data_IF_551862562391
#
_entry.id   IF_551862562391
#
_cell.length_a   1.000
_cell.length_b   1.000
_cell.length_c   1.000
_cell.angle_alpha   90.00
_cell.angle_beta   90.00
_cell.angle_gamma   90.00
#
_symmetry.space_group_name_H-M   'P 1'
#
loop_
_entity.id
_entity.type
_entity.pdbx_description
1 polymer ?
#
# COMPACT_ATOMS: atom_id res chain seq x y z
N UNK A 1 -22.40 -26.79 1.93
CA UNK A 1 -21.41 -27.20 2.25
C UNK A 1 -20.17 -26.73 1.02
N UNK A 2 -19.89 -25.30 1.35
CA UNK A 2 -18.65 -25.29 0.68
C UNK A 2 -17.71 -25.97 0.50
N UNK A 3 -17.18 -26.51 -1.14
CA UNK A 3 -16.00 -27.78 -0.88
C UNK A 3 -14.67 -26.00 -1.04
N UNK A 4 -13.73 -27.14 -0.43
CA UNK A 4 -12.25 -26.48 0.33
C UNK A 4 -11.33 -25.74 -1.09
N UNK A 5 -10.66 -24.52 -0.70
CA UNK A 5 -10.22 -24.03 -1.34
C UNK A 5 -8.46 -25.16 -0.43
N UNK A 6 -7.93 -25.96 -1.43
CA UNK A 6 -7.09 -26.61 -1.17
C UNK A 6 -6.30 -25.85 -2.32
N UNK A 7 -5.22 -24.71 -2.39
CA UNK A 7 -4.03 -24.21 -2.61
C UNK A 7 -3.13 -24.48 -1.75
N UNK A 8 -2.42 -25.65 -2.10
CA UNK A 8 -1.08 -26.01 -1.20
C UNK A 8 -0.02 -24.14 -1.39
N UNK A 9 0.49 -24.47 -0.14
CA UNK A 9 1.46 -23.16 -0.27
C UNK A 9 2.48 -24.13 -1.09
N UNK A 10 3.25 -23.35 -2.23
CA UNK A 10 4.31 -23.51 -3.24
C UNK A 10 5.85 -24.24 -2.04
N UNK A 11 6.21 -25.08 -1.92
CA UNK A 11 7.02 -25.56 -0.79
C UNK A 11 8.15 -24.91 -1.37
N UNK A 12 8.71 -24.55 -0.15
CA UNK A 12 10.36 -23.71 -0.49
C UNK A 12 11.03 -24.36 -0.87
N UNK A 13 11.54 -24.04 -2.12
CA UNK A 13 12.38 -24.84 -2.59
C UNK A 13 14.30 -24.59 -2.32
N UNK A 14 15.01 -25.66 -2.43
CA UNK A 14 16.43 -25.08 -2.65
C UNK A 14 16.90 -24.73 -4.03
N UNK A 15 17.71 -23.84 -3.91
CA UNK A 15 18.74 -23.32 -4.74
C UNK A 15 20.06 -23.17 -5.11
N UNK A 16 21.03 -23.61 -5.61
CA UNK A 16 22.34 -23.87 -5.59
C UNK A 16 22.94 -22.58 -6.51
N UNK A 17 23.71 -21.47 -5.74
CA UNK A 17 24.75 -20.81 -6.37
C UNK A 17 25.99 -20.77 -5.65
N UNK A 18 26.85 -20.94 -6.70
CA UNK A 18 28.68 -20.72 -6.54
C UNK A 18 28.69 -21.36 -5.34
N UNK A 19 27.72 -23.38 -5.57
CA UNK A 19 28.56 -24.22 -4.52
C UNK A 19 27.46 -23.86 -2.90
N UNK A 20 26.46 -23.19 -2.92
CA UNK A 20 26.40 -22.54 -1.80
C UNK A 20 24.82 -22.92 -1.87
N UNK A 21 24.07 -23.72 -1.07
CA UNK A 21 22.79 -24.20 -0.89
C UNK A 21 21.74 -23.19 -0.61
N UNK A 22 20.78 -22.02 -0.83
CA UNK A 22 19.57 -21.26 -0.56
C UNK A 22 19.00 -22.02 0.00
N UNK A 23 18.24 -21.93 0.62
CA UNK A 23 16.23 -22.07 1.08
C UNK A 23 16.09 -20.36 0.97
N UNK A 24 14.89 -20.86 -0.22
CA UNK A 24 14.04 -19.76 -0.86
C UNK A 24 12.80 -19.47 0.11
N UNK A 25 12.59 -18.38 0.20
CA UNK A 25 11.57 -17.86 1.14
C UNK A 25 10.10 -18.25 0.15
N UNK A 26 9.18 -18.32 1.04
CA UNK A 26 7.46 -18.56 -0.20
C UNK A 26 7.30 -17.34 -0.76
N UNK A 27 6.86 -17.33 -1.53
CA UNK A 27 5.42 -16.34 -2.55
C UNK A 27 4.40 -16.24 -1.38
N UNK A 28 4.08 -15.14 -1.33
CA UNK A 28 2.61 -14.42 -0.77
C UNK A 28 2.02 -14.74 -1.91
N UNK A 29 0.59 -15.63 -1.32
CA UNK A 29 -0.60 -16.08 -1.64
C UNK A 29 -1.74 -15.03 -1.84
N UNK A 30 -1.24 -14.04 -1.33
CA UNK A 30 -2.99 -13.11 -1.22
C UNK A 30 -2.77 -12.26 -2.61
N UNK A 31 -3.86 -13.08 -3.09
CA UNK A 31 -4.53 -12.05 -4.48
C UNK A 31 -5.16 -11.27 -3.82
N UNK A 32 -4.69 -9.67 -4.41
CA UNK A 32 -6.45 -9.04 -4.38
C UNK A 32 -6.58 -8.14 -5.94
N UNK A 33 -8.04 -8.28 -5.88
CA UNK A 33 -8.17 -7.34 -7.07
C UNK A 33 -7.93 -5.99 -6.70
N UNK A 34 -7.75 -5.43 -7.69
CA UNK A 34 -7.23 -3.93 -8.08
C UNK A 34 -8.92 -2.99 -8.02
N UNK A 35 -8.96 -1.99 -7.87
CA UNK A 35 -10.57 -1.52 -8.07
C UNK A 35 -10.24 -0.16 -7.93
N UNK A 36 -10.68 0.39 -9.56
CA UNK A 36 -10.47 1.80 -9.88
C UNK A 36 -9.32 1.98 -9.97
N UNK A 37 -9.14 3.98 -10.23
CA UNK A 37 -7.41 4.14 -10.80
C UNK A 37 -7.24 3.50 -11.82
N UNK A 38 -7.90 2.59 -12.77
CA UNK A 38 -6.52 1.87 -13.78
C UNK A 38 -5.71 2.61 -14.38
N UNK A 39 -5.48 3.65 -14.56
CA UNK A 39 -4.25 4.31 -15.22
C UNK A 39 -2.97 3.88 -14.24
N UNK A 40 -2.99 4.37 -12.90
CA UNK A 40 -1.71 3.78 -12.03
C UNK A 40 -1.50 2.39 -11.86
N UNK A 41 -2.48 1.71 -12.24
CA UNK A 41 -1.81 0.83 -12.46
C UNK A 41 -1.10 0.26 -14.08
N UNK A 42 -1.91 0.74 -14.84
CA UNK A 42 -0.99 0.02 -16.02
C UNK A 42 0.25 0.95 -16.04
N UNK A 43 0.22 2.48 -15.46
CA UNK A 43 1.98 2.86 -15.29
C UNK A 43 2.55 2.10 -14.66
N UNK A 44 2.20 1.41 -13.66
CA UNK A 44 3.24 0.38 -12.60
C UNK A 44 3.54 -0.78 -13.53
N UNK A 45 2.82 -1.24 -14.46
CA UNK A 45 2.93 -2.44 -15.30
C UNK A 45 3.88 -2.03 -16.40
N UNK A 46 3.70 -0.72 -16.73
CA UNK A 46 4.48 0.14 -17.78
C UNK A 46 6.17 0.23 -17.83
N UNK A 47 6.25 0.11 -16.69
CA UNK A 47 7.26 0.32 -15.77
C UNK A 47 8.27 -0.99 -16.30
N UNK A 48 7.55 -2.06 -15.70
CA UNK A 48 7.92 -3.66 -15.69
C UNK A 48 7.91 -3.90 -17.56
N UNK A 49 7.69 -3.67 -18.33
CA UNK A 49 7.70 -3.99 -19.75
C UNK A 49 9.46 -4.21 -19.89
N UNK A 50 9.62 -4.69 -20.50
CA UNK A 50 11.00 -4.83 -21.52
C UNK A 50 10.58 -5.18 -23.31
N UNK A 51 11.12 -3.79 -24.10
CA UNK A 51 10.47 -3.84 -25.07
C UNK A 51 11.94 -3.78 -26.39
N UNK A 52 13.11 -3.94 -25.34
CA UNK A 52 13.94 -4.72 -26.34
C UNK A 52 14.80 -6.24 -25.94
N UNK A 53 15.61 -6.06 -26.41
CA UNK A 53 16.41 -7.51 -25.40
C UNK A 53 17.90 -6.74 -24.87
N UNK A 54 18.11 -5.73 -25.48
CA UNK A 54 19.00 -4.27 -23.97
C UNK A 54 18.18 -3.96 -23.36
N UNK A 55 17.11 -4.25 -23.26
CA UNK A 55 15.99 -3.10 -22.77
C UNK A 55 16.23 -3.80 -21.18
N UNK A 56 15.83 -3.21 -19.69
CA UNK A 56 15.55 -3.59 -18.52
C UNK A 56 14.38 -2.98 -18.28
N UNK A 57 14.07 -3.69 -17.24
CA UNK A 57 12.60 -3.37 -15.90
C UNK A 57 13.16 -1.98 -15.05
N UNK A 58 11.80 -1.25 -15.35
CA UNK A 58 12.34 -0.31 -14.51
C UNK A 58 12.27 -0.55 -13.07
N UNK A 59 12.68 0.19 -11.44
CA UNK A 59 12.36 -0.16 -10.53
C UNK A 59 11.80 1.42 -9.66
N UNK A 60 10.26 1.42 -10.07
CA UNK A 60 8.97 2.30 -9.76
C UNK A 60 9.64 2.43 -8.31
N UNK A 61 9.58 3.75 -7.58
CA UNK A 61 8.78 3.94 -6.31
C UNK A 61 7.05 4.54 -6.36
N UNK A 62 6.52 4.01 -5.31
CA UNK A 62 5.29 4.08 -5.01
C UNK A 62 5.45 5.38 -3.77
N UNK A 63 4.34 6.35 -3.91
CA UNK A 63 4.28 7.54 -2.97
C UNK A 63 3.16 7.25 -2.74
N UNK A 64 2.49 8.02 -1.34
CA UNK A 64 1.36 8.61 -1.31
C UNK A 64 1.16 8.41 0.70
N UNK A 65 -0.41 8.60 0.92
CA UNK A 65 -0.61 8.28 2.62
C UNK A 65 -0.88 7.26 2.90
N UNK A 66 -0.29 7.15 3.91
CA UNK A 66 -0.68 5.60 4.86
C UNK A 66 -2.07 5.24 4.55
N UNK A 67 -2.31 3.58 3.95
CA UNK A 67 -3.59 3.27 3.85
C UNK A 67 -4.78 3.46 2.40
N UNK A 68 -3.64 4.18 1.21
CA UNK A 68 -4.42 4.53 0.17
C UNK A 68 -3.84 3.00 -0.57
N UNK A 69 -3.28 2.37 -0.34
CA UNK A 69 -2.95 1.16 -1.29
C UNK A 69 -1.81 0.51 -1.79
N UNK A 70 -0.99 1.40 -1.91
CA UNK A 70 0.32 0.87 -2.37
C UNK A 70 0.91 -0.42 -2.40
N UNK A 71 0.46 -0.94 -1.34
CA UNK A 71 1.00 -2.35 -1.20
C UNK A 71 -0.03 -3.09 -2.12
N UNK A 72 -0.74 -3.07 -1.89
CA UNK A 72 -2.21 -3.64 -2.84
C UNK A 72 -1.89 -3.26 -4.43
N UNK A 73 -1.51 -1.97 -5.03
CA UNK A 73 -1.33 -1.29 -5.96
C UNK A 73 -0.48 -2.77 -6.57
N UNK A 74 0.93 -3.03 -6.27
CA UNK A 74 2.02 -3.70 -6.36
C UNK A 74 1.86 -5.47 -6.65
N UNK A 75 0.78 -5.26 -5.34
CA UNK A 75 0.19 -7.01 -5.54
C UNK A 75 -0.39 -7.34 -6.74
N UNK A 76 -1.63 -6.20 -7.32
CA UNK A 76 -2.56 -5.85 -7.98
C UNK A 76 -1.95 -6.30 -9.68
N UNK A 77 -0.65 -5.67 -9.76
CA UNK A 77 0.74 -5.52 -11.10
C UNK A 77 1.09 -6.79 -10.96
N UNK A 78 1.61 -7.34 -9.71
CA UNK A 78 1.94 -9.20 -10.15
C UNK A 78 1.43 -10.05 -10.68
N UNK A 79 0.20 -9.70 -10.14
CA UNK A 79 -1.40 -10.69 -10.58
C UNK A 79 -1.80 -10.53 -11.90
N UNK A 80 -1.93 -9.66 -11.89
CA UNK A 80 -2.18 -9.23 -13.34
C UNK A 80 -0.84 -9.95 -14.57
N UNK A 81 0.37 -9.61 -13.66
CA UNK A 81 2.04 -10.41 -14.89
C UNK A 81 1.86 -12.15 -14.75
N UNK A 82 1.13 -12.25 -13.91
CA UNK A 82 1.25 -13.89 -13.34
C UNK A 82 2.23 -13.95 -12.85
N UNK A 83 3.12 -13.29 -11.98
CA UNK A 83 4.35 -13.70 -11.53
C UNK A 83 4.08 -13.80 -9.82
N UNK A 84 4.77 -14.73 -9.34
CA UNK A 84 5.06 -15.16 -7.86
C UNK A 84 5.32 -13.63 -7.38
N UNK A 85 4.51 -12.80 -6.53
CA UNK A 85 4.96 -12.02 -5.11
C UNK A 85 5.56 -12.21 -3.93
N UNK A 86 6.55 -11.39 -3.64
CA UNK A 86 7.56 -11.36 -2.44
C UNK A 86 7.38 -9.76 -1.57
N UNK A 87 6.85 -10.04 -0.43
CA UNK A 87 7.17 -8.77 0.06
C UNK A 87 7.97 -8.80 1.06
N UNK A 88 8.74 -7.96 1.02
CA UNK A 88 9.62 -7.19 2.39
C UNK A 88 9.23 -6.30 2.92
N UNK A 89 8.95 -6.03 4.35
CA UNK A 89 8.54 -5.41 4.88
C UNK A 89 9.74 -4.73 5.73
N UNK A 90 10.07 -3.21 4.98
CA UNK A 90 10.99 -2.54 5.78
C UNK A 90 10.84 -1.72 6.91
N UNK A 91 12.09 -1.87 7.54
CA UNK A 91 11.70 -1.17 8.85
C UNK A 91 13.27 -0.84 9.42
N UNK A 92 13.43 0.27 10.59
CA UNK A 92 14.82 1.74 11.05
C UNK A 92 15.62 -0.04 10.98
N UNK A 93 15.31 -0.90 11.67
CA UNK A 93 16.09 -2.02 12.13
C UNK A 93 16.93 -3.20 11.15
N UNK A 94 16.28 -2.71 9.88
CA UNK A 94 16.82 -3.45 8.51
C UNK A 94 18.02 -3.47 8.33
N UNK A 95 18.59 -4.76 8.06
CA UNK A 95 20.11 -4.63 7.80
C UNK A 95 20.25 -5.34 6.44
N UNK A 96 22.05 -5.22 6.22
CA UNK A 96 21.99 -6.00 4.56
C UNK A 96 21.46 -7.68 4.89
N UNK A 97 22.30 -8.24 5.28
CA UNK A 97 22.02 -9.02 5.44
C UNK A 97 20.35 -10.04 5.78
N UNK A 98 19.44 -8.43 6.26
CA UNK A 98 18.10 -9.52 6.18
C UNK A 98 17.73 -9.04 4.94
N UNK A 99 18.18 -8.30 4.04
CA UNK A 99 17.58 -8.15 2.61
C UNK A 99 18.12 -8.98 1.67
N UNK A 100 19.25 -9.87 1.78
CA UNK A 100 19.83 -10.33 1.21
C UNK A 100 19.97 -12.32 1.20
N UNK A 101 20.96 -12.13 2.43
CA UNK A 101 21.12 -13.65 2.77
C UNK A 101 20.96 -13.86 3.86
N UNK A 102 20.42 -14.95 5.11
CA UNK A 102 20.65 -15.05 6.42
C UNK A 102 21.08 -16.23 6.76
N UNK A 103 22.24 -16.59 7.72
CA UNK A 103 22.62 -17.66 8.04
C UNK A 103 21.43 -18.17 9.43
N UNK A 104 21.49 -19.33 8.98
CA UNK A 104 20.49 -20.23 10.42
C UNK A 104 21.13 -21.17 10.58
N UNK A 105 21.87 -21.31 12.19
CA UNK A 105 21.79 -22.85 12.83
C UNK A 105 21.08 -24.03 12.66
N UNK A 106 21.07 -24.75 11.85
CA UNK A 106 20.06 -25.73 11.36
C UNK A 106 20.26 -27.01 12.93
N UNK A 107 19.25 -27.99 12.75
CA UNK A 107 19.11 -28.48 14.03
C UNK A 107 20.39 -30.14 13.67
N UNK A 108 21.06 -30.14 12.65
CA UNK A 108 22.20 -30.43 12.04
C UNK A 108 23.91 -29.98 12.89
N UNK A 109 23.72 -28.73 13.55
CA UNK A 109 24.49 -28.36 13.76
C UNK A 109 25.43 -27.69 12.53
N UNK A 110 25.09 -27.71 11.48
CA UNK A 110 25.57 -26.92 10.66
C UNK A 110 24.73 -25.82 10.15
N UNK A 111 25.40 -24.60 9.60
CA UNK A 111 25.04 -23.59 8.99
C UNK A 111 24.15 -23.61 7.49
N UNK A 112 22.95 -23.25 7.75
CA UNK A 112 22.21 -23.12 6.56
C UNK A 112 22.17 -21.28 5.89
N UNK A 113 21.83 -21.48 4.86
CA UNK A 113 21.44 -20.25 4.00
C UNK A 113 20.39 -20.10 3.89
N UNK A 114 19.30 -18.97 4.49
CA UNK A 114 17.70 -18.91 3.50
C UNK A 114 18.38 -17.22 3.20
N UNK A 115 17.69 -17.59 1.88
CA UNK A 115 17.59 -16.37 0.75
C UNK A 115 16.14 -15.84 1.77
N UNK A 116 16.26 -14.17 1.54
CA UNK A 116 15.19 -13.24 1.37
C UNK A 116 13.68 -13.30 0.57
N UNK A 117 12.71 -12.29 0.91
CA UNK A 117 12.05 -12.64 -0.12
C UNK A 117 12.50 -11.79 -1.51
N UNK A 118 13.14 -11.02 -1.43
CA UNK A 118 14.44 -9.98 -2.73
C UNK A 118 15.08 -10.83 -3.12
N UNK A 119 15.73 -11.71 -2.64
CA UNK A 119 16.53 -12.31 -2.96
C UNK A 119 16.08 -13.96 -3.75
N UNK A 120 14.91 -14.23 -3.09
CA UNK A 120 14.15 -15.10 -3.74
C UNK A 120 12.85 -15.16 -5.19
N UNK A 121 12.43 -13.45 -5.20
CA UNK A 121 12.36 -13.30 -6.47
C UNK A 121 13.40 -12.91 -7.64
N UNK A 122 14.54 -12.58 -6.87
CA UNK A 122 15.18 -12.16 -7.72
C UNK A 122 16.06 -13.34 -8.53
N UNK A 123 16.22 -14.69 -7.94
CA UNK A 123 16.31 -15.56 -8.46
C UNK A 123 15.45 -16.62 -9.23
N UNK A 124 14.01 -15.98 -8.91
CA UNK A 124 13.07 -17.40 -9.22
C UNK A 124 12.65 -16.34 -10.45
N UNK A 125 12.72 -15.03 -10.80
CA UNK A 125 12.12 -13.87 -11.54
C UNK A 125 10.80 -13.09 -11.09
N UNK A 126 10.50 -13.64 -10.21
CA UNK A 126 9.55 -13.10 -9.11
C UNK A 126 9.35 -11.09 -9.12
N UNK A 127 7.98 -10.91 -9.01
CA UNK A 127 7.53 -9.31 -8.38
C UNK A 127 8.28 -9.29 -6.76
N UNK A 128 9.29 -8.63 -6.42
CA UNK A 128 9.30 -7.62 -5.28
C UNK A 128 9.45 -6.59 -4.83
N UNK A 129 8.15 -6.49 -3.81
CA UNK A 129 7.83 -5.27 -2.93
C UNK A 129 8.72 -5.22 -1.75
N UNK A 130 9.48 -3.75 -1.79
CA UNK A 130 9.95 -3.53 -0.60
C UNK A 130 9.23 -2.13 -0.02
N UNK A 131 8.36 -2.83 1.05
CA UNK A 131 7.03 -2.29 1.51
C UNK A 131 7.76 -1.29 2.75
N UNK A 132 7.31 -0.22 2.76
CA UNK A 132 7.87 1.05 3.49
C UNK A 132 10.00 1.44 3.24
N UNK A 133 10.03 1.43 2.20
CA UNK A 133 11.43 1.22 2.06
C UNK A 133 12.22 2.96 2.71
N UNK A 134 11.39 3.98 2.59
CA UNK A 134 12.21 4.61 3.55
C UNK A 134 11.90 4.59 4.76
N UNK A 135 11.89 3.50 5.42
CA UNK A 135 12.45 3.48 6.63
C UNK A 135 14.02 2.71 6.99
N UNK A 136 14.29 2.58 5.43
CA UNK A 136 15.57 1.51 5.85
C UNK A 136 16.63 2.99 6.14
N UNK A 137 17.49 2.49 6.86
CA UNK A 137 18.98 3.20 6.95
C UNK A 137 19.35 3.17 5.43
N UNK A 138 20.74 4.24 5.23
CA UNK A 138 21.49 4.39 4.29
C UNK A 138 22.80 2.98 4.23
N UNK A 139 23.15 2.18 5.30
CA UNK A 139 23.54 0.85 4.75
C UNK A 139 23.20 0.11 4.03
N UNK A 140 21.63 -0.36 4.39
CA UNK A 140 20.56 -1.09 4.05
C UNK A 140 20.66 -1.04 2.02
N UNK A 141 20.31 0.66 1.91
CA UNK A 141 20.05 1.03 0.61
C UNK A 141 21.55 0.86 -0.34
N UNK A 142 22.52 1.14 0.39
CA UNK A 142 23.93 1.15 -0.32
C UNK A 142 23.99 -0.58 -0.73
N UNK A 143 23.80 -1.54 -0.33
CA UNK A 143 23.60 -3.01 -0.19
C UNK A 143 22.91 -2.99 -1.58
N UNK A 144 21.63 -2.20 -1.77
CA UNK A 144 20.79 -2.48 -2.80
C UNK A 144 21.37 -2.05 -4.63
N UNK A 145 22.23 -0.85 -4.11
CA UNK A 145 22.58 -0.09 -5.36
C UNK A 145 22.86 -0.64 -6.59
N UNK A 146 23.66 -2.06 -6.51
CA UNK A 146 24.09 -2.53 -7.82
C UNK A 146 22.74 -3.29 -8.14
N UNK A 147 21.82 -3.95 -7.21
CA UNK A 147 20.48 -4.15 -7.96
C UNK A 147 19.85 -3.15 -8.63
N UNK A 148 19.82 -2.09 -8.03
CA UNK A 148 18.89 -1.42 -8.75
C UNK A 148 19.52 -0.49 -9.89
N UNK A 149 20.71 -0.96 -10.14
CA UNK A 149 21.41 0.00 -11.47
C UNK A 149 21.74 -1.59 -13.20
N UNK A 150 22.35 -1.20 -14.09
CA UNK A 150 22.38 -2.19 -14.92
C UNK A 150 22.82 -3.24 -14.79
N UNK A 151 23.85 -3.66 -13.76
CA UNK A 151 24.37 -4.70 -12.88
C UNK A 151 23.37 -5.96 -12.48
N UNK A 152 22.62 -5.36 -11.90
CA UNK A 152 21.28 -6.48 -11.78
C UNK A 152 21.59 -7.33 -10.59
N UNK A 153 22.53 -6.96 -9.59
CA UNK A 153 23.31 -7.95 -9.00
C UNK A 153 23.01 -7.48 -7.20
N UNK A 154 23.31 -8.59 -6.34
CA UNK A 154 23.72 -7.99 -4.84
C UNK A 154 24.93 -9.69 -4.48
N UNK A 155 25.86 -9.07 -3.40
CA UNK A 155 26.50 -9.36 -3.28
C UNK A 155 26.55 -10.06 -1.60
N UNK A 156 26.35 -10.92 -1.48
CA UNK A 156 26.22 -11.57 0.08
C UNK A 156 27.48 -11.85 0.81
N UNK A 157 28.10 -11.11 1.55
CA UNK A 157 29.68 -10.94 1.98
C UNK A 157 29.28 -12.41 3.22
N UNK A 158 28.07 -12.67 3.61
CA UNK A 158 27.32 -13.75 5.07
C UNK A 158 27.84 -14.83 4.60
N UNK A 159 27.28 -15.20 3.05
CA UNK A 159 27.42 -16.38 2.25
C UNK A 159 28.62 -16.48 1.20
N UNK A 160 29.16 -15.26 1.16
CA UNK A 160 30.62 -15.29 0.29
C UNK A 160 29.97 -15.46 -1.37
N UNK A 161 28.67 -15.11 -1.79
CA UNK A 161 28.19 -15.56 -2.97
C UNK A 161 27.70 -13.84 -3.54
N UNK A 162 27.90 -13.85 -5.16
CA UNK A 162 27.37 -13.00 -5.86
C UNK A 162 26.03 -13.40 -6.29
N UNK A 163 24.60 -12.88 -6.00
CA UNK A 163 23.25 -13.22 -6.49
C UNK A 163 23.38 -12.49 -7.89
N UNK A 164 22.85 -12.57 -9.06
CA UNK A 164 22.56 -11.78 -10.38
C UNK A 164 21.13 -12.06 -10.67
N UNK A 165 20.52 -10.94 -10.44
CA UNK A 165 18.38 -11.05 -10.94
C UNK A 165 17.91 -11.75 -12.00
N UNK A 166 17.13 -12.75 -12.11
CA UNK A 166 16.77 -13.10 -13.52
C UNK A 166 16.31 -12.05 -14.36
N UNK A 167 16.25 -12.26 -15.59
CA UNK A 167 15.75 -11.35 -16.55
C UNK A 167 14.08 -11.11 -16.05
N UNK A 168 13.27 -11.91 -15.91
CA UNK A 168 12.19 -11.76 -15.70
C UNK A 168 11.60 -11.16 -14.50
N UNK A 169 12.49 -10.54 -13.33
CA UNK A 169 12.60 -10.38 -11.93
C UNK A 169 12.27 -9.01 -12.28
N UNK A 170 11.14 -8.40 -10.82
CA UNK A 170 10.98 -7.10 -11.13
C UNK A 170 10.74 -6.54 -9.82
N UNK A 171 10.71 -5.30 -9.78
CA UNK A 171 10.86 -4.75 -8.24
C UNK A 171 10.10 -3.39 -8.09
N UNK A 172 9.43 -3.15 -6.90
CA UNK A 172 9.30 -1.63 -6.78
C UNK A 172 9.24 -1.81 -5.32
N UNK A 173 9.35 -0.14 -4.61
CA UNK A 173 9.65 0.32 -3.92
C UNK A 173 7.83 0.97 -3.25
N UNK A 174 7.45 0.90 -1.85
CA UNK A 174 6.49 1.52 -1.48
C UNK A 174 7.03 2.75 -0.18
N UNK A 175 6.35 3.69 -0.47
CA UNK A 175 7.31 5.12 0.42
C UNK A 175 6.12 5.38 1.03
N UNK A 176 5.79 5.94 2.33
CA UNK A 176 4.82 6.63 3.53
C UNK A 176 5.67 8.25 3.04
N UNK A 177 4.51 9.25 3.10
CA UNK A 177 4.87 10.48 2.89
C UNK A 177 4.45 11.09 4.39
N UNK A 178 4.66 10.59 5.78
CA UNK A 178 5.09 10.88 6.60
C UNK A 178 6.52 10.88 7.56
N UNK A 179 6.24 11.95 8.75
CA UNK A 179 7.29 12.47 9.04
C UNK A 179 8.35 11.62 9.98
N UNK A 180 7.78 10.36 9.96
CA UNK A 180 8.69 9.13 10.60
C UNK A 180 9.39 8.40 9.71
N UNK A 181 9.64 8.93 8.24
CA UNK A 181 10.85 8.41 7.87
C UNK A 181 12.29 8.73 7.80
N UNK A 182 13.22 7.79 7.66
CA UNK A 182 14.72 9.12 6.41
C UNK A 182 14.39 9.39 5.40
N UNK A 183 16.07 10.16 5.58
CA UNK A 183 15.30 10.80 3.68
C UNK A 183 16.52 9.21 3.00
N UNK A 184 16.29 9.09 2.10
CA UNK A 184 17.13 7.77 1.22
C UNK A 184 18.07 8.83 0.61
N UNK A 185 18.63 8.38 0.32
CA UNK A 185 19.79 8.87 -0.48
C UNK A 185 19.50 9.22 -1.75
N UNK A 186 20.25 10.39 -2.22
CA UNK A 186 19.66 10.54 -3.64
C UNK A 186 20.26 9.92 -4.76
N UNK A 187 21.36 9.35 -4.64
CA UNK A 187 22.33 8.27 -5.55
C UNK A 187 20.91 6.91 -5.34
N UNK A 188 20.76 6.51 -4.80
CA UNK A 188 19.49 5.53 -4.70
C UNK A 188 18.00 6.15 -5.13
N UNK A 189 17.31 6.96 -4.82
CA UNK A 189 16.34 8.20 -5.69
C UNK A 189 16.72 7.99 -7.24
N UNK A 190 17.75 8.66 -7.52
CA UNK A 190 18.07 8.66 -9.15
C UNK A 190 17.81 6.80 -9.71
N UNK A 191 17.69 5.91 -8.88
CA UNK A 191 17.85 4.54 -9.59
C UNK A 191 15.78 4.13 -9.48
N UNK A 192 15.65 4.63 -8.40
CA UNK A 192 13.74 4.23 -8.42
C UNK A 192 13.02 4.92 -9.14
N UNK A 193 13.08 5.02 -10.30
CA UNK A 193 12.24 6.18 -10.92
C UNK A 193 11.89 5.00 -11.75
N UNK A 194 10.25 5.50 -12.10
CA UNK A 194 9.61 6.94 -11.92
C UNK A 194 8.92 6.60 -10.68
N UNK A 195 8.57 8.09 -10.22
CA UNK A 195 7.80 8.31 -8.94
C UNK A 195 6.53 8.19 -9.61
N UNK A 196 5.93 7.12 -8.87
CA UNK A 196 4.13 6.48 -9.12
C UNK A 196 3.57 7.72 -7.56
N UNK A 197 2.88 8.70 -8.31
CA UNK A 197 1.82 9.04 -7.12
C UNK A 197 1.04 8.51 -6.93
N UNK A 198 0.29 7.76 -5.71
CA UNK A 198 -0.87 6.77 -5.79
C UNK A 198 -1.83 8.10 -4.40
N UNK A 199 -2.70 8.81 -5.19
CA UNK A 199 -3.46 9.78 -4.60
C UNK A 199 -4.73 9.34 -3.94
N UNK A 200 -6.21 9.79 -3.18
CA UNK A 200 -7.12 9.19 -3.20
C UNK A 200 -8.10 9.34 -4.30
N UNK A 201 -8.72 8.06 -3.88
CA UNK A 201 -9.56 7.43 -4.94
C UNK A 201 -10.85 8.47 -5.38
N UNK A 202 -11.46 8.75 -6.55
CA UNK A 202 -12.83 9.31 -6.56
C UNK A 202 -13.32 8.80 -5.59
N UNK A 203 -14.96 9.38 -5.80
CA UNK A 203 -16.38 9.23 -5.03
C UNK A 203 -16.56 7.38 -5.12
N UNK A 204 -16.45 7.51 -6.69
CA UNK A 204 -17.10 6.05 -7.23
C UNK A 204 -15.93 4.58 -6.81
N UNK A 205 -14.94 5.28 -7.10
CA UNK A 205 -13.71 4.14 -7.03
C UNK A 205 -13.85 3.58 -5.07
N UNK A 206 -14.01 5.00 -4.19
CA UNK A 206 -13.69 4.79 -3.31
C UNK A 206 -15.18 3.75 -2.53
N UNK A 207 -16.58 4.18 -2.95
CA UNK A 207 -17.68 3.72 -2.94
C UNK A 207 -17.37 1.65 -2.94
N UNK A 208 -16.66 1.75 -4.58
CA UNK A 208 -16.27 0.26 -5.44
C UNK A 208 -15.31 -0.27 -4.11
N UNK A 209 -14.48 0.55 -3.45
CA UNK A 209 -13.56 -0.36 -2.62
C UNK A 209 -14.53 -0.57 -1.61
N UNK A 210 -15.02 -0.01 -0.58
CA UNK A 210 -15.64 0.04 0.23
C UNK A 210 -16.31 -1.36 0.42
N UNK A 211 -17.31 -1.27 -0.29
CA UNK A 211 -18.44 -2.13 -1.06
C UNK A 211 -17.63 -3.63 -1.38
N UNK A 212 -16.37 -3.85 -1.91
CA UNK A 212 -15.69 -4.73 -1.66
C UNK A 212 -14.86 -5.44 -0.89
N UNK A 213 -14.80 -4.71 -0.01
CA UNK A 213 -14.72 -5.31 1.52
C UNK A 213 -15.20 -5.74 2.48
N UNK A 214 -16.12 -4.50 2.19
CA UNK A 214 -17.47 -4.87 3.44
C UNK A 214 -19.07 -5.18 2.05
N UNK A 215 -18.74 -6.13 1.52
CA UNK A 215 -19.62 -6.38 0.99
C UNK A 215 -21.17 -6.75 1.55
N UNK A 216 -21.59 -6.75 2.44
CA UNK A 216 -22.50 -6.80 3.38
C UNK A 216 -23.11 -5.91 4.25
N UNK A 217 -22.14 -4.64 4.15
CA UNK A 217 -22.54 -3.23 4.66
C UNK A 217 -23.41 -2.38 4.29
N UNK A 218 -24.53 -2.03 4.95
CA UNK A 218 -25.72 -1.24 4.64
C UNK A 218 -25.44 -0.05 3.52
N UNK A 219 -26.12 0.32 2.23
CA UNK A 219 -25.56 0.98 1.36
C UNK A 219 -25.81 2.59 2.38
N UNK A 220 -26.69 3.02 3.33
CA UNK A 220 -26.82 4.10 3.84
C UNK A 220 -25.38 4.12 4.47
N UNK A 221 -24.89 3.24 5.41
CA UNK A 221 -23.80 3.79 5.92
C UNK A 221 -22.72 3.41 5.05
N UNK A 222 -22.34 2.70 4.10
CA UNK A 222 -21.61 3.33 2.85
C UNK A 222 -21.66 4.29 2.25
N UNK A 223 -22.91 4.65 1.97
CA UNK A 223 -23.12 6.44 1.67
C UNK A 223 -22.20 7.64 2.54
N UNK A 224 -22.60 7.66 3.78
CA UNK A 224 -22.19 8.40 5.07
C UNK A 224 -20.77 8.50 4.75
N UNK A 225 -20.33 7.14 4.53
CA UNK A 225 -18.65 7.26 4.85
C UNK A 225 -17.71 7.82 3.76
N UNK A 226 -18.10 7.01 2.62
CA UNK A 226 -18.15 7.73 1.72
C UNK A 226 -18.13 9.72 1.55
N UNK A 227 -19.26 9.91 1.74
CA UNK A 227 -19.49 11.40 1.65
C UNK A 227 -18.29 11.93 3.14
N UNK A 228 -18.48 11.14 4.07
CA UNK A 228 -17.30 11.41 4.68
C UNK A 228 -15.78 11.79 4.44
N UNK A 229 -15.79 10.66 3.66
CA UNK A 229 -13.96 10.60 3.13
C UNK A 229 -13.52 11.23 2.30
N UNK A 230 -14.89 12.00 1.34
CA UNK A 230 -14.60 12.84 0.47
C UNK A 230 -14.86 14.42 0.42
N UNK A 231 -15.46 14.55 1.51
CA UNK A 231 -15.13 15.68 2.51
C UNK A 231 -14.05 16.10 3.12
N UNK A 232 -13.18 14.70 3.81
CA UNK A 232 -12.07 15.07 4.15
C UNK A 232 -10.92 15.12 3.02
N UNK A 233 -10.78 14.62 2.15
CA UNK A 233 -9.86 14.74 1.22
C UNK A 233 -10.17 16.04 0.35
N UNK A 234 -11.62 16.85 0.27
CA UNK A 234 -11.28 18.26 0.08
C UNK A 234 -10.90 19.53 1.07
N UNK A 235 -10.27 18.82 2.12
CA UNK A 235 -10.33 19.59 3.02
C UNK A 235 -8.39 19.50 3.70
N UNK A 236 -7.75 18.61 2.61
CA UNK A 236 -6.14 17.91 2.46
C UNK A 236 -6.22 17.27 3.68
N UNK A 237 -7.15 16.71 4.41
CA UNK A 237 -6.92 15.51 5.77
C UNK A 237 -6.79 14.41 5.33
N UNK A 238 -5.63 13.60 5.90
CA UNK A 238 -5.30 12.48 5.30
C UNK A 238 -5.81 11.11 5.48
N UNK A 239 -7.26 10.72 6.16
CA UNK A 239 -7.87 9.93 5.96
C UNK A 239 -8.18 9.13 4.93
N UNK A 240 -7.58 7.98 4.92
CA UNK A 240 -7.55 6.69 4.58
C UNK A 240 -9.13 6.29 3.61
N UNK A 241 -8.77 4.89 2.85
CA UNK A 241 -9.44 4.31 2.60
C UNK A 241 -9.81 3.18 3.42
N UNK A 242 -8.49 2.73 4.04
CA UNK A 242 -8.50 1.79 5.23
C UNK A 242 -9.23 2.54 6.75
N UNK A 243 -9.01 3.49 6.85
CA UNK A 243 -9.43 4.60 8.13
C UNK A 243 -11.27 4.13 7.61
N UNK A 244 -12.07 4.42 6.76
CA UNK A 244 -12.66 4.11 5.76
C UNK A 244 -13.74 2.58 6.27
N UNK A 245 -13.11 1.74 5.92
CA UNK A 245 -12.74 0.00 6.11
C UNK A 245 -13.23 -0.23 7.71
N UNK A 246 -12.55 0.99 8.47
CA UNK A 246 -12.66 0.22 10.00
C UNK A 246 -13.17 1.22 10.66
N UNK A 247 -13.97 2.16 9.96
CA UNK A 247 -15.03 3.30 10.43
C UNK A 247 -16.54 2.00 10.27
N UNK A 248 -16.71 1.55 8.91
CA UNK A 248 -17.86 0.78 8.50
C UNK A 248 -17.71 -0.73 9.43
N UNK A 249 -17.03 -1.02 9.88
CA UNK A 249 -16.49 -2.58 10.74
C UNK A 249 -16.64 -2.06 12.02
N UNK A 250 -16.39 -1.12 12.31
CA UNK A 250 -16.44 -0.98 13.86
C UNK A 250 -18.01 -0.41 14.00
N UNK A 251 -18.73 0.29 13.29
CA UNK A 251 -19.99 0.54 13.42
C UNK A 251 -21.00 -0.90 12.99
N UNK A 252 -20.99 -1.26 12.35
CA UNK A 252 -21.27 -2.96 11.94
C UNK A 252 -21.16 -3.75 13.19
N UNK A 253 -19.88 -4.06 13.63
CA UNK A 253 -19.76 -4.69 15.15
C UNK A 253 -20.41 -4.07 16.13
N UNK A 254 -20.84 -2.74 16.03
CA UNK A 254 -21.59 -2.10 17.56
C UNK A 254 -23.44 -2.40 17.19
N UNK A 255 -23.47 -2.54 16.17
CA UNK A 255 -24.83 -2.67 15.21
C UNK A 255 -25.25 -3.79 15.81
N UNK A 256 -24.40 -5.13 15.71
CA UNK A 256 -24.43 -6.87 16.31
C UNK A 256 -24.34 -7.28 17.20
N UNK A 257 -24.12 -5.91 18.31
CA UNK A 257 -23.20 -6.66 19.98
C UNK A 257 -24.95 -7.01 20.53
N UNK A 258 -25.88 -5.89 20.77
CA UNK A 258 -26.47 -6.42 21.30
C UNK A 258 -28.23 -6.12 20.64
N UNK A 259 -28.64 -7.29 20.02
CA UNK A 259 -29.81 -7.46 19.13
C UNK A 259 -31.07 -7.13 20.00
N UNK A 260 -31.26 -7.25 21.43
CA UNK A 260 -32.29 -7.11 22.09
C UNK A 260 -32.46 -5.26 22.63
N UNK A 261 -31.15 -4.52 22.25
CA UNK A 261 -31.45 -3.28 22.55
C UNK A 261 -30.75 -2.48 21.34
N UNK A 262 -31.13 -2.58 20.18
CA UNK A 262 -30.75 -1.86 18.96
C UNK A 262 -29.83 -0.83 18.86
N UNK A 263 -29.02 -0.27 18.83
CA UNK A 263 -28.14 0.98 18.60
C UNK A 263 -28.71 1.53 17.75
N UNK A 264 -28.98 3.20 17.24
CA UNK A 264 -29.21 3.60 15.86
C UNK A 264 -28.02 3.45 14.89
N UNK A 265 -28.21 3.14 13.78
CA UNK A 265 -26.79 3.07 12.42
C UNK A 265 -26.14 4.32 12.83
N UNK A 266 -27.00 5.70 12.90
CA UNK A 266 -26.27 6.75 13.02
C UNK A 266 -25.04 7.01 13.97
N UNK A 267 -25.91 6.71 15.50
CA UNK A 267 -25.19 6.65 16.61
C UNK A 267 -24.07 5.53 16.53
N UNK A 268 -23.95 4.71 15.92
CA UNK A 268 -22.92 3.48 15.69
C UNK A 268 -22.06 3.97 15.23
N UNK A 269 -22.17 5.05 14.11
CA UNK A 269 -21.51 5.43 13.09
C UNK A 269 -20.57 7.00 13.36
N UNK A 270 -21.62 7.56 14.22
CA UNK A 270 -20.56 8.30 14.90
C UNK A 270 -19.29 7.99 15.67
N UNK A 271 -20.31 6.92 17.08
CA UNK A 271 -19.28 6.44 17.55
C UNK A 271 -18.20 6.02 16.76
N UNK A 272 -17.82 5.36 16.20
CA UNK A 272 -16.81 5.04 14.83
C UNK A 272 -16.03 5.78 14.73
N UNK A 273 -16.36 6.78 14.33
CA UNK A 273 -15.59 7.86 13.65
C UNK A 273 -14.38 8.57 14.97
N UNK A 274 -15.38 8.80 15.96
CA UNK A 274 -13.97 9.11 17.22
C UNK A 274 -13.68 8.25 17.43
N UNK A 275 -14.00 6.89 17.25
CA UNK A 275 -12.37 5.83 17.75
C UNK A 275 -11.93 5.55 16.74
N UNK A 276 -12.26 5.38 15.86
CA UNK A 276 -10.92 5.08 14.64
C UNK A 276 -10.38 6.63 14.35
N UNK A 277 -10.76 7.67 14.25
CA UNK A 277 -10.17 8.85 13.99
C UNK A 277 -9.54 9.86 14.81
N UNK A 278 -10.41 9.95 15.97
CA UNK A 278 -10.31 10.84 16.98
C UNK A 278 -11.21 11.64 17.38
N UNK A 279 -11.41 12.67 18.38
CA UNK A 279 -12.86 13.51 18.75
C UNK A 279 -12.66 14.70 17.55
N UNK A 280 -11.35 14.97 16.67
CA UNK A 280 -11.89 15.96 15.76
C UNK A 280 -12.44 15.70 14.31
N UNK A 281 -12.54 14.54 14.26
CA UNK A 281 -13.57 14.35 13.23
C UNK A 281 -15.21 14.15 13.18
N UNK A 282 -15.44 14.53 15.10
CA UNK A 282 -16.19 14.41 14.84
C UNK A 282 -17.18 15.94 14.75
N UNK A 283 -16.30 17.24 14.62
CA UNK A 283 -16.52 18.53 14.26
C UNK A 283 -17.04 18.67 12.54
N UNK A 284 -16.02 17.48 12.29
CA UNK A 284 -15.95 17.87 10.79
C UNK A 284 -17.56 16.92 10.45
N UNK A 285 -17.75 15.78 10.75
CA UNK A 285 -18.88 15.03 10.61
C UNK A 285 -20.41 15.72 10.42
N UNK A 286 -20.03 16.60 11.30
CA UNK A 286 -21.47 17.47 12.17
C UNK A 286 -21.44 18.94 11.05
N UNK A 287 -20.52 19.01 10.30
CA UNK A 287 -20.37 20.27 9.48
C UNK A 287 -21.15 19.82 8.00
N UNK A 288 -20.28 17.84 7.76
CA UNK A 288 -20.96 17.46 6.48
C UNK A 288 -22.37 17.13 6.31
N UNK A 289 -22.61 16.74 7.74
CA UNK A 289 -24.27 16.56 7.66
C UNK A 289 -25.30 17.83 7.81
N UNK A 290 -24.56 18.94 8.73
CA UNK A 290 -25.45 20.39 8.21
C UNK A 290 -25.51 20.83 6.53
N UNK A 291 -24.51 20.63 6.00
CA UNK A 291 -24.43 21.13 4.33
C UNK A 291 -25.43 19.46 3.42
N UNK A 292 -25.31 18.54 4.04
CA UNK A 292 -26.56 17.24 3.54
C UNK A 292 -27.63 18.24 3.38
N UNK A 293 -28.23 18.48 4.94
CA UNK A 293 -29.47 18.69 4.95
C UNK A 293 -29.74 20.19 4.00
N UNK A 294 -28.78 21.09 4.22
CA UNK A 294 -29.25 22.25 2.84
C UNK A 294 -29.27 21.93 2.05
N UNK A 295 -28.47 20.65 1.40
CA UNK A 295 -28.20 20.92 0.01
C UNK A 295 -29.86 19.99 -0.22
N UNK A 296 -30.30 18.91 0.81
CA UNK A 296 -31.88 18.75 0.34
C UNK A 296 -32.69 19.27 0.36
N UNK A 297 -32.79 20.42 0.86
CA UNK A 297 -33.47 21.71 0.95
C UNK A 297 -33.81 22.62 -0.27
N UNK A 298 -32.18 22.45 -0.83
CA UNK A 298 -32.33 23.40 -1.94
C UNK A 298 -32.06 22.88 -3.11
N UNK A 299 -32.95 22.20 -3.92
CA UNK A 299 -32.49 21.98 -5.60
C UNK A 299 -31.96 22.64 -5.93
N UNK A 300 -30.56 23.16 -6.30
CA UNK A 300 -29.35 23.97 -6.82
C UNK A 300 -28.33 23.61 -6.63
N UNK A 301 -27.92 23.29 -7.55
CA UNK A 301 -26.16 23.18 -7.34
C UNK A 301 -25.02 24.27 -7.43
N UNK A 302 -25.09 25.46 -5.81
CA UNK A 302 -23.85 26.06 -5.96
C UNK A 302 -22.55 25.28 -5.58
N UNK A 303 -21.49 25.05 -6.22
CA UNK A 303 -20.21 24.94 -5.81
C UNK A 303 -19.55 25.20 -4.55
N UNK A 304 -18.86 24.19 -3.83
CA UNK A 304 -18.37 24.07 -2.63
C UNK A 304 -17.70 25.40 -2.23
N UNK A 305 -17.08 26.10 -3.35
CA UNK A 305 -16.01 27.30 -3.83
C UNK A 305 -16.78 28.62 -2.68
N UNK A 306 -18.07 28.71 -3.04
CA UNK A 306 -18.87 30.43 -2.77
C UNK A 306 -18.89 30.51 -1.29
N UNK A 307 -18.84 29.41 -0.42
CA UNK A 307 -19.11 29.34 0.77
C UNK A 307 -17.98 29.46 1.68
N UNK A 308 -16.35 29.61 1.35
CA UNK A 308 -15.22 30.07 2.23
C UNK A 308 -14.85 31.26 1.80
N UNK A 309 -15.33 32.23 0.87
CA UNK A 309 -15.01 33.34 0.62
C UNK A 309 -15.67 34.49 0.78
N UNK A 310 -17.23 34.35 1.19
CA UNK A 310 -17.18 35.65 1.84
C UNK A 310 -17.75 35.29 3.24
N UNK A 311 -16.43 36.35 3.86
CA UNK A 311 -16.34 36.78 5.22
C UNK A 311 -14.97 37.18 5.49
N UNK A 312 -14.77 38.17 5.18
CA UNK A 312 -13.58 39.74 5.84
C UNK A 312 -12.29 39.46 5.07
N UNK A 313 -11.82 40.12 3.94
CA UNK A 313 -10.78 40.56 4.14
C UNK A 313 -10.21 41.60 4.71
N UNK A 314 -9.60 41.56 5.61
CA UNK A 314 -9.67 42.86 6.51
C UNK A 314 -8.70 43.73 5.85
N UNK A 315 -7.81 43.88 4.81
CA UNK A 315 -6.31 44.43 4.58
C UNK A 315 -7.32 45.36 3.78
N UNK A 316 -8.27 46.04 3.29
CA UNK A 316 -8.40 46.71 2.43
C UNK A 316 -9.55 48.13 2.83
N UNK A 317 -9.58 48.78 3.48
CA UNK A 317 -10.49 50.24 3.90
C UNK A 317 -9.72 51.09 2.64
N UNK A 318 -10.86 51.24 1.59
CA UNK A 318 -10.51 52.26 0.11
C UNK A 318 -9.53 52.22 -0.48
N UNK A 319 -10.55 51.44 -1.85
CA UNK A 319 -10.11 52.63 -3.04
C UNK A 319 -11.56 52.03 -3.75
#
# INVERSE_FOLDING_TARGET
MPSGLSGQPSQAGNVQVDGVTLRLAHADATSRDWIGQREILSQLLACWLVVDEKDLPLSPRITGVPGVGKTTLAMAAADARKQDLYIFQCTTDTRPEDLLVTPVLAESGKIAYHASPLVTAMLTGGVCVLDEGNRMNEKSWASLAPLLDQRRVVESIVAGIQLKADREFRCCVTMNEDASTYEVPDYIMSRLQPTLHLGFPDKNDEMAILKYHLPFAPGDLLSLTVGFLQEAHGLDLDFSVRDGIHILQYALKRLAQDPQHPMSKDTAWQESLIRVLGEEAQDLSTLSRKRARALGDQGSLRGLGDFFFEGNDPLHPDR
#
